data_IF_979700494634
#
_entry.id   IF_979700494634
#
_cell.length_a   1.000
_cell.length_b   1.000
_cell.length_c   1.000
_cell.angle_alpha   90.00
_cell.angle_beta   90.00
_cell.angle_gamma   90.00
#
_symmetry.space_group_name_H-M   'P 1'
#
loop_
_entity.id
_entity.type
_entity.pdbx_description
1 polymer ?
#
# COMPACT_ATOMS: atom_id res chain seq x y z
N UNK A 1 -16.86 -9.30 -17.99
CA UNK A 1 -15.72 -9.20 -17.14
C UNK A 1 -15.71 -9.00 -16.08
N UNK A 2 -15.09 -9.76 -14.99
CA UNK A 2 -14.77 -9.01 -13.31
C UNK A 2 -13.61 -8.09 -13.75
N UNK A 3 -14.11 -6.50 -12.73
CA UNK A 3 -13.11 -5.46 -12.93
C UNK A 3 -12.25 -5.85 -11.76
N UNK A 4 -10.86 -5.49 -12.60
CA UNK A 4 -9.73 -5.47 -11.61
C UNK A 4 -10.28 -5.12 -10.19
N UNK A 5 -9.55 -5.93 -9.02
CA UNK A 5 -9.65 -4.89 -7.28
C UNK A 5 -8.29 -4.88 -7.29
N UNK A 6 -7.19 -4.81 -7.82
CA UNK A 6 -5.50 -4.79 -8.22
C UNK A 6 -5.09 -4.41 -8.95
N UNK A 7 -3.81 -3.98 -8.79
CA UNK A 7 -2.93 -3.72 -10.11
C UNK A 7 -1.68 -3.23 -9.82
N UNK A 8 -1.00 -4.12 -10.37
CA UNK A 8 0.96 -3.91 -9.81
C UNK A 8 1.55 -1.99 -10.16
N UNK A 9 2.25 -2.25 -9.14
CA UNK A 9 3.13 -1.20 -9.55
C UNK A 9 3.77 -1.15 -10.70
N UNK A 10 3.68 0.51 -11.51
CA UNK A 10 4.45 0.28 -12.91
C UNK A 10 5.93 -0.19 -13.04
N UNK A 11 6.39 0.43 -11.65
CA UNK A 11 8.37 0.23 -11.76
C UNK A 11 8.61 -1.23 -10.94
N UNK A 12 7.93 -2.03 -11.00
CA UNK A 12 7.70 -3.31 -10.93
C UNK A 12 7.73 -4.19 -12.34
N UNK A 13 7.79 -3.79 -13.01
CA UNK A 13 7.61 -4.28 -14.43
C UNK A 13 8.76 -5.04 -15.23
N UNK A 14 9.97 -4.62 -14.43
CA UNK A 14 11.58 -4.87 -14.75
C UNK A 14 12.08 -5.77 -13.52
N UNK A 15 11.03 -6.78 -12.67
CA UNK A 15 11.82 -7.38 -11.73
C UNK A 15 11.17 -9.24 -12.23
N UNK A 16 12.17 -9.59 -12.43
CA UNK A 16 12.16 -11.25 -12.97
C UNK A 16 11.86 -12.36 -12.11
N UNK A 17 12.12 -11.49 -10.59
CA UNK A 17 12.00 -12.82 -9.50
C UNK A 17 11.78 -11.99 -8.04
N UNK A 18 10.35 -12.21 -7.49
CA UNK A 18 9.61 -11.35 -6.64
C UNK A 18 9.62 -12.67 -5.05
N UNK A 19 9.88 -12.37 -4.03
CA UNK A 19 9.53 -12.98 -2.96
C UNK A 19 8.06 -12.74 -2.98
N UNK A 20 7.48 -11.53 -2.82
CA UNK A 20 6.50 -10.54 -2.31
C UNK A 20 5.87 -10.43 -3.45
N UNK A 21 4.66 -10.24 -4.18
CA UNK A 21 3.88 -9.88 -4.98
C UNK A 21 3.06 -8.16 -4.42
N UNK A 22 3.55 -7.47 -5.13
CA UNK A 22 3.06 -5.62 -4.48
C UNK A 22 1.29 -5.49 -5.36
N UNK A 23 1.02 -5.80 -4.73
CA UNK A 23 -0.59 -4.60 -5.53
C UNK A 23 -1.00 -3.56 -4.80
N UNK A 24 -1.68 -2.82 -6.06
CA UNK A 24 -2.55 -1.69 -5.21
C UNK A 24 -3.49 -1.54 -5.38
N UNK A 25 -4.32 -1.32 -4.30
CA UNK A 25 -6.04 -1.59 -4.20
C UNK A 25 -6.60 -0.66 -5.23
N UNK A 26 -7.66 -1.58 -6.03
CA UNK A 26 -8.47 -0.37 -7.03
C UNK A 26 -9.91 -0.59 -6.39
N UNK A 27 -10.68 0.20 -6.33
CA UNK A 27 -12.04 0.54 -6.17
C UNK A 27 -12.99 -0.14 -7.36
N UNK A 28 -14.02 -0.28 -6.64
CA UNK A 28 -14.95 -0.73 -7.90
C UNK A 28 -15.28 0.40 -9.21
N UNK A 29 -14.78 1.17 -8.93
CA UNK A 29 -14.95 2.53 -9.41
C UNK A 29 -13.49 2.55 -10.70
N UNK A 30 -12.55 1.73 -10.44
CA UNK A 30 -11.56 1.96 -11.36
C UNK A 30 -10.52 2.84 -10.54
N UNK A 31 -10.64 3.52 -9.28
CA UNK A 31 -9.64 4.60 -8.98
C UNK A 31 -8.91 3.48 -7.75
N UNK A 32 -7.56 4.30 -8.15
CA UNK A 32 -6.67 3.55 -7.01
C UNK A 32 -5.79 4.46 -6.18
N UNK A 33 -6.45 4.48 -4.84
CA UNK A 33 -6.18 5.59 -3.96
C UNK A 33 -4.99 5.87 -3.70
N UNK A 34 -4.08 4.94 -3.74
CA UNK A 34 -2.73 4.73 -3.21
C UNK A 34 -1.64 5.79 -4.46
N UNK A 35 -2.42 5.47 -5.82
CA UNK A 35 -1.41 6.58 -7.10
C UNK A 35 -2.49 7.77 -7.17
N UNK A 36 -3.97 7.48 -7.37
CA UNK A 36 -4.67 8.78 -7.69
C UNK A 36 -4.46 9.98 -6.75
N UNK A 37 -4.19 9.29 -5.08
CA UNK A 37 -4.71 10.72 -4.30
C UNK A 37 -3.49 10.89 -3.33
N UNK A 38 -1.98 9.96 -3.79
CA UNK A 38 -0.91 10.15 -3.06
C UNK A 38 -0.29 10.25 -3.77
N UNK A 39 0.54 9.43 -4.30
CA UNK A 39 1.53 9.23 -4.59
C UNK A 39 2.13 9.79 -6.44
N UNK A 40 0.62 10.10 -7.21
CA UNK A 40 0.94 11.20 -8.26
C UNK A 40 0.59 12.77 -7.91
N UNK A 41 0.33 13.07 -6.86
CA UNK A 41 0.04 14.30 -6.25
C UNK A 41 1.28 15.06 -5.67
N UNK A 42 1.92 15.48 -6.28
CA UNK A 42 2.85 16.39 -6.30
C UNK A 42 3.25 17.51 -5.15
N UNK A 43 1.88 17.94 -4.37
CA UNK A 43 1.85 18.34 -3.24
C UNK A 43 1.95 17.48 -2.29
N UNK A 44 1.59 16.19 -2.32
CA UNK A 44 2.01 15.19 -0.95
C UNK A 44 3.26 14.50 -1.25
N UNK A 45 3.66 14.37 -2.32
CA UNK A 45 5.08 13.60 -2.67
C UNK A 45 5.45 14.02 -3.69
N UNK A 46 6.97 14.36 -3.40
CA UNK A 46 7.71 15.19 -4.50
C UNK A 46 8.39 14.13 -5.66
N UNK A 47 8.99 14.00 -6.25
CA UNK A 47 9.22 13.37 -7.56
C UNK A 47 10.42 12.58 -6.70
N UNK A 48 11.28 12.89 -5.46
CA UNK A 48 12.24 12.20 -5.36
C UNK A 48 11.94 11.11 -3.97
N UNK A 49 10.51 11.95 -3.62
CA UNK A 49 10.19 11.25 -2.17
C UNK A 49 9.35 9.98 -2.63
N UNK A 50 9.11 9.89 -4.11
CA UNK A 50 8.09 9.16 -5.01
C UNK A 50 9.35 8.09 -5.23
N UNK A 51 10.25 8.56 -5.88
CA UNK A 51 11.29 7.75 -5.86
C UNK A 51 12.15 6.30 -4.88
N UNK A 52 11.99 7.31 -3.33
CA UNK A 52 12.54 6.81 -2.02
C UNK A 52 11.24 5.20 -1.91
N UNK A 53 9.89 5.53 -2.18
CA UNK A 53 8.80 4.74 -1.45
C UNK A 53 9.10 3.45 -2.57
N UNK A 54 9.28 3.84 -4.11
CA UNK A 54 9.55 2.69 -4.88
C UNK A 54 10.42 1.87 -4.91
N UNK A 55 11.94 2.43 -4.09
CA UNK A 55 12.64 1.52 -3.98
C UNK A 55 12.56 0.93 -3.13
N UNK A 56 12.14 1.65 -2.22
CA UNK A 56 11.58 0.57 -0.71
C UNK A 56 10.68 -0.63 -0.70
N UNK A 57 9.17 -0.60 -1.73
CA UNK A 57 8.26 -1.45 -2.47
C UNK A 57 9.41 -2.31 -3.05
N UNK A 58 10.20 -2.22 -4.23
CA UNK A 58 11.06 -2.81 -4.71
C UNK A 58 11.93 -3.44 -3.67
N UNK A 59 12.19 -3.06 -2.96
CA UNK A 59 13.24 -3.78 -1.57
C UNK A 59 12.09 -5.35 -1.15
N UNK A 60 11.15 -4.77 -0.98
CA UNK A 60 10.06 -5.77 0.04
C UNK A 60 9.85 -6.66 -1.27
N UNK A 61 9.33 -5.87 -2.57
CA UNK A 61 9.09 -7.31 -3.44
C UNK A 61 10.30 -8.16 -3.69
N UNK A 62 11.66 -7.73 -4.16
CA UNK A 62 12.46 -8.68 -3.79
C UNK A 62 13.04 -9.94 -2.40
N UNK A 63 12.90 -8.88 -1.60
CA UNK A 63 14.01 -9.54 -0.14
C UNK A 63 12.59 -10.60 0.35
N UNK A 64 11.70 -10.01 0.43
CA UNK A 64 10.10 -10.24 0.91
C UNK A 64 10.16 -9.59 2.63
N UNK A 65 11.04 -8.82 2.78
CA UNK A 65 10.64 -8.02 3.98
C UNK A 65 11.57 -6.92 3.80
N UNK A 66 11.58 -6.02 4.81
CA UNK A 66 12.16 -4.36 5.04
C UNK A 66 12.55 -4.46 6.59
N UNK A 67 13.67 -4.72 6.44
CA UNK A 67 14.30 -4.54 8.26
C UNK A 67 14.07 -3.34 8.71
N UNK A 68 14.07 -3.06 10.00
CA UNK A 68 14.07 -2.13 10.83
C UNK A 68 12.17 -1.28 10.70
N UNK A 69 11.83 -1.26 12.18
CA UNK A 69 10.58 -0.54 12.63
C UNK A 69 10.83 0.54 11.97
N UNK A 70 11.85 1.29 11.80
CA UNK A 70 11.47 2.68 11.55
C UNK A 70 11.44 2.67 9.62
N UNK A 71 11.31 1.53 8.96
CA UNK A 71 10.83 1.60 7.60
C UNK A 71 9.89 0.59 7.74
N UNK A 72 9.25 -0.20 8.23
CA UNK A 72 8.54 -1.03 7.87
C UNK A 72 7.99 -1.41 9.11
N UNK A 73 6.86 -1.79 9.39
CA UNK A 73 6.51 -2.57 10.86
C UNK A 73 4.83 -3.08 10.93
N UNK A 74 4.65 -3.84 12.00
CA UNK A 74 2.86 -4.08 11.70
C UNK A 74 2.48 -3.34 12.90
N UNK A 75 0.98 -2.63 12.50
CA UNK A 75 0.23 -1.95 13.30
C UNK A 75 -0.53 -2.47 14.60
N UNK A 76 -0.91 -1.87 15.26
CA UNK A 76 -1.50 -2.68 16.43
C UNK A 76 -3.31 -1.61 17.06
N UNK A 77 -3.82 -2.41 17.43
CA UNK A 77 -5.16 -2.65 17.70
C UNK A 77 -5.67 -2.82 16.94
N UNK A 78 -6.90 -1.87 16.54
CA UNK A 78 -8.31 -2.63 15.29
C UNK A 78 -7.36 -2.38 14.11
N UNK A 79 -6.47 -2.68 13.56
CA UNK A 79 -6.04 -2.19 12.45
C UNK A 79 -4.64 -3.24 12.16
N UNK A 80 -4.59 -4.19 13.35
CA UNK A 80 -3.58 -5.01 13.45
C UNK A 80 -3.00 -6.29 12.75
N UNK A 81 -3.92 -6.45 11.46
CA UNK A 81 -3.39 -7.08 10.37
C UNK A 81 -2.96 -6.00 9.29
N UNK A 82 -2.72 -5.20 9.52
CA UNK A 82 -2.17 -4.19 8.64
C UNK A 82 -0.75 -4.04 9.14
N UNK A 83 -0.11 -3.38 7.87
CA UNK A 83 1.52 -3.16 8.00
C UNK A 83 1.80 -1.73 7.21
N UNK A 84 3.09 -1.21 7.80
CA UNK A 84 2.86 0.09 6.90
C UNK A 84 4.46 0.23 6.53
N UNK A 85 4.66 0.91 5.79
CA UNK A 85 5.98 0.93 4.86
C UNK A 85 6.18 2.53 5.37
N UNK A 86 7.34 2.85 5.66
CA UNK A 86 7.74 4.37 6.33
C UNK A 86 9.02 5.06 5.30
N UNK A 87 8.81 6.51 4.87
CA UNK A 87 9.69 7.19 4.59
C UNK A 87 9.65 8.62 4.90
N UNK A 88 10.49 8.96 5.70
CA UNK A 88 10.15 9.95 6.21
C UNK A 88 8.76 10.51 7.33
N UNK A 89 8.06 11.31 6.89
CA UNK A 89 6.71 11.38 7.16
C UNK A 89 5.58 10.50 6.43
N UNK A 90 5.88 9.86 5.30
CA UNK A 90 5.11 9.24 4.17
C UNK A 90 4.87 7.73 4.58
N UNK A 91 3.54 7.56 4.55
CA UNK A 91 3.53 6.20 5.10
C UNK A 91 2.59 5.47 3.38
N UNK A 92 2.89 4.54 3.38
CA UNK A 92 1.98 3.25 2.52
C UNK A 92 1.24 2.23 3.45
N UNK A 93 0.14 1.77 3.29
CA UNK A 93 0.03 0.84 4.51
C UNK A 93 -0.86 -0.18 3.60
N UNK A 94 -0.74 -1.04 4.09
CA UNK A 94 -0.76 -2.48 3.54
C UNK A 94 -0.91 -3.90 3.89
N UNK A 95 -1.61 -4.63 3.78
CA UNK A 95 -2.74 -6.12 4.39
C UNK A 95 -1.97 -7.16 3.78
N UNK A 96 -1.67 -8.60 3.82
CA UNK A 96 -1.35 -9.67 3.50
C UNK A 96 -2.15 -10.27 2.63
N UNK A 97 -2.31 -10.79 1.57
CA UNK A 97 -2.78 -11.51 1.13
C UNK A 97 -2.56 -13.20 0.95
N UNK A 98 -2.85 -14.21 1.79
CA UNK A 98 -1.86 -15.20 1.47
C UNK A 98 -0.39 -15.14 2.24
N UNK A 99 0.96 -15.51 2.03
CA UNK A 99 1.89 -15.65 2.04
C UNK A 99 2.94 -15.05 1.57
N UNK A 100 2.47 -14.77 -0.12
CA UNK A 100 3.24 -14.16 -1.01
C UNK A 100 2.66 -13.20 -2.02
N UNK A 101 2.02 -12.25 -1.51
CA UNK A 101 1.22 -10.95 -2.01
C UNK A 101 0.41 -10.15 -0.94
N UNK A 102 1.03 -8.45 -0.85
CA UNK A 102 0.33 -7.51 -0.14
C UNK A 102 -0.44 -6.97 -1.04
N UNK A 103 -1.43 -6.04 -0.49
CA UNK A 103 -2.22 -5.28 -0.75
C UNK A 103 -2.61 -3.57 -0.19
N UNK A 104 -1.30 -2.86 -0.98
CA UNK A 104 -1.52 -1.48 -0.15
C UNK A 104 -2.36 -0.52 -0.75
N UNK A 105 -3.40 -0.27 0.39
CA UNK A 105 -4.60 0.37 0.34
C UNK A 105 -4.28 1.60 0.04
N UNK A 106 -3.48 2.43 0.54
CA UNK A 106 -3.27 4.02 0.46
C UNK A 106 -1.97 4.52 1.10
N UNK A 107 -2.02 5.83 0.98
CA UNK A 107 -0.71 6.63 1.13
C UNK A 107 -0.94 7.68 1.68
N UNK A 108 -0.29 8.00 3.34
CA UNK A 108 -0.55 8.84 3.91
C UNK A 108 0.44 9.72 4.05
N UNK A 109 1.12 11.24 4.14
CA UNK A 109 1.52 12.03 4.50
C UNK A 109 1.09 12.32 6.40
N UNK A 110 2.38 11.77 7.16
CA UNK A 110 2.04 11.61 8.47
C UNK A 110 2.89 13.03 9.52
N UNK A 111 2.16 13.50 10.49
CA UNK A 111 2.84 14.71 10.98
C UNK A 111 2.70 14.49 12.50
N UNK A 112 2.12 13.13 12.59
CA UNK A 112 2.40 13.04 14.33
C UNK A 112 2.83 11.06 14.06
N UNK A 113 3.42 10.75 15.06
CA UNK A 113 3.08 8.98 15.64
C UNK A 113 2.37 8.67 15.29
N UNK A 114 0.97 9.08 15.73
CA UNK A 114 -0.26 8.50 16.17
C UNK A 114 -1.20 8.14 14.76
N UNK A 115 -1.42 7.06 14.11
CA UNK A 115 -2.60 6.97 13.34
C UNK A 115 -4.04 7.59 13.67
N UNK A 116 -4.37 8.08 12.83
CA UNK A 116 -5.70 8.98 13.07
C UNK A 116 -6.95 7.89 12.62
N UNK A 117 -8.09 7.85 13.83
CA UNK A 117 -9.33 7.04 13.75
C UNK A 117 -9.60 6.53 12.05
N UNK A 118 -9.13 8.07 11.66
CA UNK A 118 -10.15 8.23 10.13
C UNK A 118 -9.26 7.33 9.07
N UNK A 119 -7.59 6.68 9.20
CA UNK A 119 -6.90 6.60 8.46
C UNK A 119 -7.27 4.97 8.95
N UNK A 120 -7.50 4.56 10.33
CA UNK A 120 -7.64 3.32 10.09
C UNK A 120 -9.40 2.97 9.64
N UNK A 121 -10.26 4.12 9.72
CA UNK A 121 -11.71 3.17 8.81
C UNK A 121 -10.84 3.44 7.71
N UNK A 122 -10.41 3.73 6.83
CA UNK A 122 -10.40 3.89 5.07
C UNK A 122 -9.80 2.72 5.18
N UNK A 123 -8.29 2.07 5.74
CA UNK A 123 -7.68 0.70 5.44
C UNK A 123 -8.87 -0.41 6.15
N UNK A 124 -9.84 -0.45 6.98
CA UNK A 124 -10.94 -1.66 6.85
C UNK A 124 -11.33 -1.55 6.07
N UNK A 125 -11.97 -0.32 5.67
CA UNK A 125 -13.37 -0.06 4.50
C UNK A 125 -12.71 -0.54 3.08
N UNK A 126 -11.20 -0.28 3.13
CA UNK A 126 -10.38 -0.69 1.74
C UNK A 126 -10.30 -1.97 1.32
N UNK A 127 -10.27 -2.83 2.68
CA UNK A 127 -10.14 -4.69 3.10
C UNK A 127 -11.10 -5.27 2.63
N UNK A 128 -12.31 -4.32 3.33
CA UNK A 128 -13.69 -4.90 2.83
C UNK A 128 -14.15 -4.69 1.74
N UNK A 129 -14.05 -3.80 1.15
CA UNK A 129 -14.04 -3.72 -0.25
C UNK A 129 -13.63 -4.63 -1.07
N UNK A 130 -12.07 -4.87 -1.40
CA UNK A 130 -11.35 -5.99 -1.62
C UNK A 130 -11.59 -7.20 -1.95
N UNK A 131 -11.81 -7.18 -0.13
CA UNK A 131 -12.40 -9.16 -0.22
C UNK A 131 -14.27 -9.52 -0.35
N UNK A 132 -14.64 -8.34 -0.92
CA UNK A 132 -16.33 -8.65 -1.20
C UNK A 132 -16.34 -8.70 -3.06
N UNK A 133 -16.16 -9.35 -3.14
CA UNK A 133 -15.66 -9.90 -5.03
C UNK A 133 -17.36 -9.55 -5.78
N UNK A 134 -18.48 -9.55 -4.47
CA UNK A 134 -19.76 -9.15 -5.78
C UNK A 134 -19.26 -7.77 -6.40
N UNK A 135 -19.08 -7.14 -5.17
CA UNK A 135 -18.81 -5.37 -5.97
C UNK A 135 -17.76 -5.15 -6.72
N UNK A 136 -17.31 -6.63 -7.62
CA UNK A 136 -16.35 -6.30 -9.07
C UNK A 136 -17.29 -7.50 -10.30
N UNK A 137 -17.79 -7.65 -10.29
CA UNK A 137 -18.76 -8.12 -10.73
C UNK A 137 -18.90 -7.40 -11.73
#
# INVERSE_FOLDING_TARGET
>A
MPKPRSKRPPFLKDIDRWEVDIHYFVNPKGKCPVEDDFLNDPQKVSKSEKAKLAALMRRYAVEGEIKGDQRCHRLKGRVRDFWVIKAHQHRLYFFKEGNDRIIITHGFKKQTDKLRPEEEDRMLSYREIYNNLSLYK
#
